data_IF_793324758136
#
_entry.id   IF_793324758136
#
_cell.length_a   1.000
_cell.length_b   1.000
_cell.length_c   1.000
_cell.angle_alpha   90.00
_cell.angle_beta   90.00
_cell.angle_gamma   90.00
#
_symmetry.space_group_name_H-M   'P 1'
#
loop_
_entity.id
_entity.type
_entity.pdbx_description
1 polymer ?
#
# COMPACT_ATOMS: atom_id res chain seq x y z
N UNK A 1 -10.88 48.86 -5.62
CA UNK A 1 -11.87 47.45 -4.96
C UNK A 1 -11.88 46.83 -6.68
N UNK A 2 -11.97 45.57 -6.82
CA UNK A 2 -12.02 45.28 -7.95
C UNK A 2 -13.55 44.99 -8.26
N UNK A 3 -14.28 45.40 -9.79
CA UNK A 3 -15.66 45.62 -9.69
C UNK A 3 -16.48 44.00 -9.70
N UNK A 4 -17.47 43.57 -9.36
CA UNK A 4 -17.94 42.20 -8.94
C UNK A 4 -18.72 41.66 -10.31
N UNK A 5 -18.79 42.71 -11.21
CA UNK A 5 -19.54 42.51 -12.60
C UNK A 5 -18.52 42.05 -13.88
N UNK A 6 -16.88 42.07 -13.61
CA UNK A 6 -16.00 42.21 -14.60
C UNK A 6 -16.04 40.92 -14.76
N UNK A 7 -16.73 39.92 -15.41
CA UNK A 7 -16.61 38.68 -15.70
C UNK A 7 -15.54 38.38 -17.22
N UNK A 8 -15.26 39.09 -17.85
CA UNK A 8 -14.49 39.86 -19.27
C UNK A 8 -12.93 39.50 -18.99
N UNK A 9 -12.73 40.24 -17.89
CA UNK A 9 -11.02 39.99 -18.07
C UNK A 9 -10.56 38.91 -17.75
N UNK A 10 -11.34 38.00 -17.22
CA UNK A 10 -10.66 36.70 -17.46
C UNK A 10 -10.31 35.89 -18.66
N UNK A 11 -11.17 36.42 -19.78
CA UNK A 11 -10.77 35.63 -20.84
C UNK A 11 -9.39 36.53 -21.29
N UNK A 12 -9.22 37.85 -21.23
CA UNK A 12 -8.35 38.33 -21.84
C UNK A 12 -6.89 38.13 -21.31
N UNK A 13 -6.64 37.50 -19.92
CA UNK A 13 -5.66 37.88 -19.45
C UNK A 13 -5.75 35.95 -18.89
N UNK A 14 -4.27 35.46 -19.79
CA UNK A 14 -3.86 34.25 -19.06
C UNK A 14 -4.22 33.42 -17.59
N UNK A 15 -4.79 32.82 -17.10
CA UNK A 15 -5.20 32.07 -15.87
C UNK A 15 -3.96 31.62 -15.65
N UNK A 16 -3.31 32.34 -14.76
CA UNK A 16 -1.90 31.53 -14.51
C UNK A 16 -2.14 30.20 -13.85
N UNK A 17 -1.70 29.32 -14.05
CA UNK A 17 -2.18 27.90 -13.71
C UNK A 17 -1.85 27.12 -12.57
N UNK A 18 -2.45 26.70 -11.42
CA UNK A 18 -1.74 26.49 -10.42
C UNK A 18 -0.96 25.20 -10.67
N UNK A 19 0.34 25.83 -10.12
CA UNK A 19 1.54 24.69 -10.16
C UNK A 19 0.89 23.52 -9.45
N UNK A 20 1.15 22.40 -9.84
CA UNK A 20 0.85 21.24 -9.26
C UNK A 20 0.74 19.48 -10.52
N UNK A 21 0.01 19.92 -11.65
CA UNK A 21 0.26 18.61 -12.52
C UNK A 21 -0.30 19.03 -13.85
N UNK A 22 0.74 18.83 -14.70
CA UNK A 22 -0.10 19.13 -16.44
C UNK A 22 -1.16 18.18 -16.55
N UNK A 23 -2.29 19.06 -17.33
CA UNK A 23 -3.99 18.44 -17.53
C UNK A 23 -3.01 17.38 -19.12
N UNK A 24 -2.28 16.09 -18.85
CA UNK A 24 -1.84 15.57 -19.85
C UNK A 24 -3.43 14.52 -19.46
N UNK A 25 -3.88 14.14 -20.36
CA UNK A 25 -5.18 12.96 -20.71
C UNK A 25 -5.03 11.79 -19.90
N UNK A 26 -3.85 11.71 -19.83
CA UNK A 26 -2.71 10.15 -19.39
C UNK A 26 -2.59 9.76 -17.84
N UNK A 27 -3.01 11.12 -16.85
CA UNK A 27 -2.64 11.58 -15.98
C UNK A 27 -3.60 11.07 -14.55
N UNK A 28 -3.44 9.45 -13.95
CA UNK A 28 -4.34 9.03 -13.39
C UNK A 28 -4.62 9.62 -11.97
N UNK A 29 -6.07 9.77 -12.08
CA UNK A 29 -6.16 10.02 -10.69
C UNK A 29 -5.39 9.82 -9.43
N UNK A 30 -5.59 10.46 -8.03
CA UNK A 30 -4.98 9.70 -6.91
C UNK A 30 -5.85 8.47 -6.40
N UNK A 31 -6.93 8.18 -6.50
CA UNK A 31 -7.72 7.12 -6.27
C UNK A 31 -7.25 6.21 -7.57
N UNK A 32 -7.20 6.00 -8.45
CA UNK A 32 -6.92 5.25 -9.79
C UNK A 32 -5.19 5.22 -9.32
N UNK A 33 -4.46 5.62 -8.69
CA UNK A 33 -3.11 5.02 -8.77
C UNK A 33 -2.69 4.20 -7.17
N UNK A 34 -3.57 4.47 -5.99
CA UNK A 34 -3.89 3.77 -4.97
C UNK A 34 -4.72 2.42 -5.46
N UNK A 35 -5.82 2.17 -6.07
CA UNK A 35 -6.01 0.63 -6.56
C UNK A 35 -5.44 0.25 -7.30
N UNK A 36 -4.32 0.74 -8.28
CA UNK A 36 -3.72 0.38 -9.54
C UNK A 36 -2.38 -0.52 -8.28
N UNK A 37 -2.25 0.03 -7.26
CA UNK A 37 -1.03 -0.14 -6.29
C UNK A 37 -1.62 -1.53 -5.53
N UNK A 38 -2.98 -1.08 -4.86
CA UNK A 38 -2.91 -2.14 -4.36
C UNK A 38 -3.08 -3.48 -4.69
N UNK A 39 -4.12 -3.66 -6.49
CA UNK A 39 -3.64 -4.90 -7.25
C UNK A 39 -2.29 -5.29 -7.51
N UNK A 40 -1.12 -4.27 -7.50
CA UNK A 40 0.48 -4.39 -7.78
C UNK A 40 0.54 -5.21 -6.69
N UNK A 41 0.27 -5.04 -4.98
CA UNK A 41 0.20 -5.87 -4.32
C UNK A 41 -0.34 -7.37 -4.28
N UNK A 42 -1.18 -7.07 -4.57
CA UNK A 42 -2.10 -8.49 -4.38
C UNK A 42 -1.64 -9.40 -5.42
N UNK A 43 -0.51 -8.91 -6.23
CA UNK A 43 -0.13 -9.63 -7.23
C UNK A 43 1.15 -10.15 -6.61
N UNK A 44 1.63 -9.86 -5.66
CA UNK A 44 3.44 -9.86 -5.35
C UNK A 44 2.78 -10.91 -4.12
N UNK A 45 2.00 -10.50 -3.16
CA UNK A 45 1.28 -10.67 -1.51
C UNK A 45 0.08 -11.42 -1.65
N UNK A 46 0.66 -12.48 -0.83
CA UNK A 46 -0.60 -13.35 0.08
C UNK A 46 -1.12 -12.56 1.20
N UNK A 47 -2.38 -12.08 1.06
CA UNK A 47 -3.37 -11.47 2.52
C UNK A 47 -3.59 -13.21 3.06
N UNK A 48 -3.70 -13.21 4.21
CA UNK A 48 -4.00 -14.81 5.07
C UNK A 48 -4.74 -13.87 6.42
N UNK A 49 -5.81 -14.87 6.99
CA UNK A 49 -6.26 -14.14 8.44
C UNK A 49 -6.64 -15.53 9.11
N UNK A 50 -5.26 -15.68 10.69
CA UNK A 50 -5.17 -16.41 11.38
C UNK A 50 -6.03 -16.26 12.60
N UNK A 51 -6.99 -17.51 13.36
CA UNK A 51 -6.94 -17.14 14.83
C UNK A 51 -5.85 -16.54 15.57
N UNK A 52 -6.18 -15.81 16.64
CA UNK A 52 -5.27 -15.53 17.26
C UNK A 52 -4.52 -16.68 18.14
N UNK A 53 -5.16 -17.66 18.57
CA UNK A 53 -5.29 -18.57 19.10
C UNK A 53 -4.22 -19.59 18.31
N UNK A 54 -4.08 -19.31 16.70
CA UNK A 54 -3.60 -20.49 16.41
C UNK A 54 -1.68 -20.00 16.16
N UNK A 55 -1.94 -18.85 16.90
CA UNK A 55 -0.31 -17.99 16.51
C UNK A 55 1.06 -18.46 17.36
N UNK A 56 0.67 -18.97 18.60
CA UNK A 56 1.71 -19.54 19.24
C UNK A 56 1.80 -21.00 18.52
N UNK A 57 1.32 -22.04 17.68
CA UNK A 57 1.62 -22.88 17.18
C UNK A 57 2.22 -22.94 15.49
N UNK A 58 1.85 -21.88 15.14
CA UNK A 58 2.65 -21.44 14.09
C UNK A 58 4.14 -20.94 14.18
N UNK A 59 4.02 -20.40 15.49
CA UNK A 59 5.31 -19.59 16.00
C UNK A 59 6.63 -20.97 16.00
N UNK A 60 6.03 -22.11 17.02
CA UNK A 60 6.23 -23.01 17.46
C UNK A 60 6.98 -23.65 15.67
N UNK A 61 6.50 -24.15 14.99
CA UNK A 61 6.48 -24.88 13.83
C UNK A 61 7.41 -23.74 12.89
N UNK A 62 7.85 -22.80 13.25
CA UNK A 62 8.34 -22.12 12.11
C UNK A 62 10.26 -22.13 13.00
N UNK A 63 9.97 -22.17 14.44
CA UNK A 63 11.41 -22.24 15.00
C UNK A 63 11.69 -23.77 14.80
N UNK A 64 10.43 -24.89 14.63
CA UNK A 64 11.36 -25.93 14.44
C UNK A 64 10.98 -26.91 13.11
N UNK A 65 11.57 -25.97 12.19
CA UNK A 65 10.87 -26.75 10.69
C UNK A 65 11.12 -28.00 10.40
N UNK A 66 10.40 -28.72 9.96
CA UNK A 66 10.26 -30.37 9.38
C UNK A 66 11.31 -30.13 8.37
N UNK A 67 13.07 -31.12 9.00
CA UNK A 67 14.08 -31.40 8.50
C UNK A 67 13.73 -32.13 7.45
N UNK A 68 12.76 -32.82 6.95
CA UNK A 68 11.73 -33.44 5.47
C UNK A 68 11.89 -32.04 4.51
N UNK A 69 11.46 -31.17 5.03
CA UNK A 69 11.20 -29.90 4.19
C UNK A 69 12.45 -29.00 3.65
N UNK A 70 13.23 -29.11 2.48
CA UNK A 70 14.16 -28.75 1.99
C UNK A 70 13.90 -27.11 2.12
N UNK A 71 13.43 -26.54 3.04
CA UNK A 71 13.24 -25.15 3.01
C UNK A 71 14.32 -24.19 3.32
N UNK A 72 14.52 -23.44 2.59
CA UNK A 72 15.77 -22.49 2.69
C UNK A 72 15.82 -21.45 4.21
N UNK A 73 16.83 -21.22 4.77
CA UNK A 73 16.78 -20.36 5.98
C UNK A 73 16.42 -19.11 5.76
N UNK A 74 16.92 -18.44 4.63
CA UNK A 74 16.21 -16.85 4.64
C UNK A 74 14.85 -16.81 4.29
N UNK A 75 13.71 -17.78 3.56
CA UNK A 75 12.60 -18.16 3.72
C UNK A 75 12.44 -18.00 4.81
N UNK A 76 12.62 -18.64 5.84
CA UNK A 76 11.73 -19.12 7.08
C UNK A 76 12.18 -17.88 7.95
N UNK A 77 13.55 -16.96 7.83
CA UNK A 77 13.86 -15.70 8.36
C UNK A 77 12.56 -14.70 8.32
N UNK A 78 12.75 -14.52 6.46
CA UNK A 78 11.57 -14.10 6.29
C UNK A 78 10.29 -14.00 6.79
N UNK A 79 9.57 -15.65 6.85
CA UNK A 79 8.21 -15.97 7.22
C UNK A 79 8.09 -15.39 8.82
N UNK A 80 9.13 -15.83 9.09
CA UNK A 80 9.09 -15.36 10.84
C UNK A 80 8.81 -14.31 11.32
N UNK A 81 9.73 -13.31 10.61
CA UNK A 81 9.98 -12.02 10.77
C UNK A 81 8.18 -11.01 10.67
N UNK A 82 7.74 -11.69 9.10
CA UNK A 82 6.01 -11.41 8.82
C UNK A 82 5.11 -11.90 9.86
N UNK A 83 5.14 -13.12 10.52
CA UNK A 83 4.43 -13.69 10.83
C UNK A 83 4.80 -12.78 12.86
N UNK A 84 5.68 -12.64 13.26
CA UNK A 84 6.17 -11.78 14.58
C UNK A 84 6.18 -10.40 14.75
N UNK A 85 5.94 -9.91 13.36
CA UNK A 85 5.81 -8.27 13.11
C UNK A 85 4.01 -8.08 13.17
N UNK A 86 3.59 -9.00 12.58
CA UNK A 86 2.05 -8.77 12.49
C UNK A 86 1.26 -9.30 13.65
N UNK A 87 2.23 -9.92 14.63
CA UNK A 87 1.32 -10.80 15.90
C UNK A 87 1.29 -9.36 17.12
N UNK A 88 2.45 -8.78 17.02
CA UNK A 88 2.99 -7.42 17.66
C UNK A 88 2.54 -6.35 17.54
N UNK A 89 2.23 -6.69 16.51
CA UNK A 89 1.03 -4.55 15.99
C UNK A 89 -0.18 -4.39 16.46
N UNK A 90 -0.87 -5.57 16.24
CA UNK A 90 -2.53 -6.13 16.22
C UNK A 90 -2.99 -6.13 18.12
N UNK A 91 -1.29 -6.24 18.99
CA UNK A 91 -1.90 -6.14 20.79
C UNK A 91 -1.52 -5.34 21.18
N UNK A 92 -1.58 -3.96 20.20
CA UNK A 92 -1.96 -2.10 20.47
C UNK A 92 -3.02 -1.97 20.30
#
# INVERSE_FOLDING_TARGET
MKDVNDNQTSELLPLNRPRGRPRTGKALSGAARQAKYRAAQAEKNVTVTFNRDDVPALKLLLANPNPALDVDQVTLDRLVAALFGASIEQGR
#
